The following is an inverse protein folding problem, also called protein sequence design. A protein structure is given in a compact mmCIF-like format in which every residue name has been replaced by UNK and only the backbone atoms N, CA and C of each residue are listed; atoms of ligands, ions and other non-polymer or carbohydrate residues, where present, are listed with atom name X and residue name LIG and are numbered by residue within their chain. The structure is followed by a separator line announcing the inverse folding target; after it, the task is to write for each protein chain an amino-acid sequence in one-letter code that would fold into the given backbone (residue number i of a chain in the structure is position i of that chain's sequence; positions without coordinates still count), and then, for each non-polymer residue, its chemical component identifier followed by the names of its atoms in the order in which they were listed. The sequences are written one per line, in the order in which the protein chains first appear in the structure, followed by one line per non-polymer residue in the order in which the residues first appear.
data_IF_943424632360
#
_entry.id   IF_943424632360
#
_cell.length_a   1.000
_cell.length_b   1.000
_cell.length_c   1.000
_cell.angle_alpha   90.00
_cell.angle_beta   90.00
_cell.angle_gamma   90.00
#
_symmetry.space_group_name_H-M   'P 1'
#
loop_
_entity.id
_entity.type
_entity.pdbx_description
1 polymer ?
#
# COMPACT_ATOMS: atom_id res chain seq x y z
N UNK A 1 -66.49 -41.95 10.56
CA UNK A 1 -65.50 -40.91 9.87
C UNK A 1 -64.29 -40.24 10.17
N UNK A 2 -62.95 -40.70 9.76
CA UNK A 2 -61.82 -40.26 10.77
C UNK A 2 -61.38 -38.86 9.72
N UNK A 3 -60.98 -37.84 10.12
CA UNK A 3 -60.65 -36.82 9.35
C UNK A 3 -59.18 -36.62 9.76
N UNK A 4 -58.32 -37.11 8.52
CA UNK A 4 -56.84 -37.20 9.22
C UNK A 4 -56.48 -35.87 8.49
N UNK A 5 -56.10 -34.77 9.64
CA UNK A 5 -55.50 -33.75 9.55
C UNK A 5 -53.75 -33.81 9.20
N UNK A 6 -53.51 -33.86 7.91
CA UNK A 6 -52.39 -34.27 7.40
C UNK A 6 -51.84 -32.54 7.42
N UNK A 7 -50.67 -32.08 9.01
CA UNK A 7 -49.98 -31.01 9.20
C UNK A 7 -49.02 -31.03 7.94
N UNK A 8 -48.99 -30.07 6.75
CA UNK A 8 -47.95 -30.07 5.99
C UNK A 8 -47.13 -29.08 6.82
N UNK A 9 -45.73 -29.30 7.24
CA UNK A 9 -44.87 -28.69 7.69
C UNK A 9 -44.21 -27.90 6.53
N UNK A 10 -44.26 -26.50 5.81
CA UNK A 10 -43.85 -26.11 5.34
C UNK A 10 -42.46 -25.37 5.97
N UNK A 11 -41.14 -26.36 5.25
CA UNK A 11 -40.13 -25.86 6.27
C UNK A 11 -39.65 -24.71 5.22
N UNK A 12 -39.88 -23.40 6.04
CA UNK A 12 -39.39 -22.87 4.97
C UNK A 12 -37.37 -22.37 5.41
N UNK A 13 -36.75 -23.12 4.27
CA UNK A 13 -35.21 -22.65 4.62
C UNK A 13 -35.24 -20.84 4.15
N UNK A 14 -34.90 -20.14 5.40
CA UNK A 14 -34.26 -19.09 4.72
C UNK A 14 -33.52 -19.62 4.44
N UNK A 15 -32.95 -19.53 3.12
CA UNK A 15 -31.41 -19.57 2.24
C UNK A 15 -31.17 -17.89 2.75
N UNK A 16 -30.91 -17.69 4.03
CA UNK A 16 -30.04 -16.15 3.84
C UNK A 16 -28.60 -16.72 3.30
N UNK A 17 -28.73 -15.57 2.32
CA UNK A 17 -27.72 -14.99 0.71
C UNK A 17 -26.98 -14.34 2.14
N UNK A 18 -25.86 -14.82 2.22
CA UNK A 18 -24.45 -14.01 3.02
C UNK A 18 -24.02 -13.44 1.53
N UNK A 19 -24.60 -12.10 1.18
CA UNK A 19 -24.05 -10.90 0.30
C UNK A 19 -22.63 -10.95 0.78
N UNK A 20 -22.00 -11.71 0.08
CA UNK A 20 -20.54 -11.17 0.91
C UNK A 20 -19.98 -9.92 -0.47
N UNK A 21 -20.20 -8.62 0.62
CA UNK A 21 -19.73 -7.28 0.00
C UNK A 21 -18.51 -7.66 -0.31
N UNK A 22 -17.92 -7.82 -1.30
CA UNK A 22 -16.87 -7.93 -2.30
C UNK A 22 -16.58 -6.50 -1.80
N UNK A 23 -15.74 -5.74 -0.74
CA UNK A 23 -15.18 -4.13 -1.21
C UNK A 23 -14.02 -4.57 -2.46
N UNK A 24 -15.07 -3.79 -3.49
CA UNK A 24 -14.13 -3.42 -4.52
C UNK A 24 -12.81 -2.69 -4.32
N UNK A 25 -11.85 -3.40 -4.28
CA UNK A 25 -10.65 -2.82 -3.59
C UNK A 25 -10.80 -1.52 -5.21
N UNK A 26 -10.64 -0.54 -4.66
CA UNK A 26 -10.50 1.23 -5.42
C UNK A 26 -9.39 0.46 -6.25
N UNK A 27 -9.03 -0.38 -6.95
CA UNK A 27 -7.70 -0.05 -7.95
C UNK A 27 -7.41 1.04 -8.51
N UNK A 28 -5.89 1.50 -8.39
CA UNK A 28 -5.77 2.53 -8.65
C UNK A 28 -5.62 2.40 -10.51
N UNK A 29 -6.13 3.92 -10.98
CA UNK A 29 -6.63 4.17 -12.32
C UNK A 29 -5.05 4.09 -12.85
N UNK A 30 -3.81 3.77 -13.54
CA UNK A 30 -2.58 4.15 -14.40
C UNK A 30 -2.08 4.06 -15.50
N UNK A 31 -2.01 5.86 -15.75
CA UNK A 31 -1.26 5.78 -16.94
C UNK A 31 -0.07 5.82 -17.52
N UNK A 32 0.67 4.98 -18.17
CA UNK A 32 2.12 5.19 -18.31
C UNK A 32 2.69 5.65 -19.62
N UNK A 33 3.24 6.55 -19.42
CA UNK A 33 4.14 6.97 -20.94
C UNK A 33 5.62 7.17 -20.27
N UNK A 34 6.29 6.65 -21.35
CA UNK A 34 7.82 6.70 -21.79
C UNK A 34 8.40 6.04 -19.82
N UNK A 35 8.67 7.08 -19.33
CA UNK A 35 9.62 7.06 -18.05
C UNK A 35 8.67 7.44 -16.99
N UNK A 36 7.22 7.80 -17.66
CA UNK A 36 6.40 8.24 -16.26
C UNK A 36 5.36 7.19 -15.81
N UNK A 37 4.99 6.85 -15.00
CA UNK A 37 3.85 6.44 -14.20
C UNK A 37 2.73 7.40 -13.26
N UNK A 38 1.41 7.76 -14.03
CA UNK A 38 0.53 8.83 -13.32
C UNK A 38 -0.79 7.56 -12.45
N UNK A 39 -0.82 7.37 -11.48
CA UNK A 39 -1.77 6.41 -11.13
C UNK A 39 -3.03 7.34 -10.18
N UNK A 40 -4.26 7.04 -9.94
CA UNK A 40 -5.12 7.69 -9.51
C UNK A 40 -6.25 6.83 -8.72
N UNK A 41 -6.72 6.86 -7.23
CA UNK A 41 -7.63 6.08 -7.03
C UNK A 41 -9.24 6.49 -7.07
N UNK A 42 -10.11 5.91 -6.56
CA UNK A 42 -11.38 6.39 -6.87
C UNK A 42 -12.15 7.21 -5.54
N UNK A 43 -10.88 7.16 -5.22
CA UNK A 43 -10.80 8.63 -3.54
C UNK A 43 -10.18 10.27 -3.88
N UNK A 44 -9.65 10.02 -5.00
CA UNK A 44 -9.24 11.60 -5.18
C UNK A 44 -7.54 11.63 -4.90
N UNK A 45 -6.98 10.23 -4.39
CA UNK A 45 -5.95 10.03 -4.60
C UNK A 45 -4.98 9.70 -5.67
N UNK A 46 -4.13 10.97 -5.85
CA UNK A 46 -2.78 11.15 -6.97
C UNK A 46 -1.53 10.39 -6.74
N UNK A 47 -0.95 9.63 -7.53
CA UNK A 47 0.42 9.57 -7.45
C UNK A 47 1.21 9.22 -8.61
N UNK A 48 2.51 9.93 -8.69
CA UNK A 48 3.22 9.64 -10.04
C UNK A 48 4.75 8.96 -10.05
N UNK A 49 5.30 8.52 -10.27
CA UNK A 49 6.33 8.37 -10.15
C UNK A 49 7.13 8.35 -11.64
N UNK A 50 8.15 8.99 -11.87
CA UNK A 50 9.37 8.99 -13.38
C UNK A 50 10.76 8.49 -12.44
N UNK A 51 11.38 7.71 -13.35
CA UNK A 51 12.62 7.43 -13.17
C UNK A 51 13.67 7.87 -13.82
N UNK A 52 14.57 8.46 -13.58
CA UNK A 52 15.69 9.42 -14.53
C UNK A 52 17.08 8.59 -14.27
N UNK A 53 17.88 7.94 -14.71
CA UNK A 53 19.08 7.05 -14.44
C UNK A 53 18.47 6.18 -13.03
N UNK A 54 19.54 6.61 -12.13
CA UNK A 54 19.58 5.57 -11.22
C UNK A 54 18.51 6.27 -9.77
N UNK A 55 17.89 7.35 -10.42
CA UNK A 55 16.77 7.55 -9.40
C UNK A 55 15.42 7.86 -9.90
N UNK A 56 14.58 7.33 -8.71
CA UNK A 56 13.20 7.75 -9.04
C UNK A 56 12.62 8.66 -8.32
N UNK A 57 11.52 9.46 -8.79
CA UNK A 57 11.02 10.44 -7.99
C UNK A 57 9.77 10.08 -8.06
N UNK A 58 9.18 10.08 -6.74
CA UNK A 58 7.63 10.04 -6.36
C UNK A 58 7.10 10.79 -5.93
N UNK A 59 5.74 11.58 -6.30
CA UNK A 59 5.12 12.59 -5.73
C UNK A 59 4.05 12.21 -5.36
N UNK A 60 2.82 12.25 -4.91
CA UNK A 60 1.86 11.69 -3.99
C UNK A 60 0.65 12.96 -3.77
N UNK A 61 -0.20 13.10 -3.89
CA UNK A 61 -1.42 13.62 -3.64
C UNK A 61 -2.81 12.76 -2.49
N UNK A 62 -3.00 13.21 -1.38
CA UNK A 62 -4.00 12.58 -0.51
C UNK A 62 -4.76 13.65 -0.33
N UNK A 63 -6.22 13.15 -0.61
CA UNK A 63 -7.48 14.14 -0.21
C UNK A 63 -7.41 14.45 1.10
N UNK A 64 -7.10 13.40 1.85
CA UNK A 64 -7.08 13.63 3.32
C UNK A 64 -6.56 14.29 4.18
N UNK A 65 -6.72 15.98 4.57
CA UNK A 65 -5.96 17.09 4.79
C UNK A 65 -4.98 17.29 3.60
N UNK A 66 -5.57 16.98 2.74
CA UNK A 66 -5.19 18.06 0.92
C UNK A 66 -3.77 17.85 1.49
N UNK A 67 -2.80 16.77 1.55
CA UNK A 67 -1.44 16.37 1.74
C UNK A 67 -0.72 15.97 0.51
N UNK A 68 0.00 16.93 -0.19
CA UNK A 68 1.26 16.43 -1.12
C UNK A 68 2.35 16.64 -0.21
N UNK A 69 2.70 15.23 -1.00
CA UNK A 69 4.36 14.83 -0.94
C UNK A 69 5.05 14.54 -2.16
N UNK A 70 6.64 14.84 -1.89
CA UNK A 70 7.50 14.33 -2.87
C UNK A 70 8.96 13.62 -1.95
N UNK A 71 8.88 12.52 -2.81
CA UNK A 71 10.08 11.40 -2.65
C UNK A 71 11.34 10.82 -3.58
N UNK A 72 12.63 11.22 -3.64
CA UNK A 72 13.77 11.07 -3.98
C UNK A 72 14.34 10.05 -3.95
N UNK A 73 14.33 8.69 -4.13
CA UNK A 73 14.92 7.63 -4.36
C UNK A 73 15.90 7.08 -5.54
N UNK A 74 17.45 6.92 -4.64
CA UNK A 74 18.84 6.55 -5.82
C UNK A 74 19.42 5.61 -5.34
N UNK A 75 19.80 4.87 -6.16
CA UNK A 75 20.11 3.53 -6.23
C UNK A 75 21.67 3.69 -6.37
N UNK A 76 22.87 3.18 -5.78
CA UNK A 76 24.37 3.36 -6.04
C UNK A 76 24.60 1.58 -5.41
N UNK A 77 24.85 1.35 -6.16
CA UNK A 77 24.83 -0.27 -6.37
C UNK A 77 23.97 -1.24 -5.17
N UNK A 78 23.93 -2.10 -4.27
CA UNK A 78 23.66 -2.18 -3.44
C UNK A 78 22.66 -1.61 -2.45
N UNK A 79 23.18 -0.12 -2.59
CA UNK A 79 22.45 0.86 -1.54
C UNK A 79 21.69 1.45 -2.19
N UNK A 80 20.15 1.77 -1.63
CA UNK A 80 19.13 2.06 -1.87
C UNK A 80 18.84 3.17 -0.79
N UNK A 81 18.67 4.81 -1.23
CA UNK A 81 18.71 5.85 -0.51
C UNK A 81 17.43 6.48 -1.07
N UNK A 82 16.70 6.80 -0.11
CA UNK A 82 15.10 7.94 -0.29
C UNK A 82 15.27 8.79 1.08
N UNK A 83 15.01 10.11 0.69
CA UNK A 83 14.47 11.43 1.19
C UNK A 83 12.83 11.83 0.38
N UNK A 84 12.03 12.39 1.49
CA UNK A 84 10.74 13.08 1.16
C UNK A 84 10.81 13.89 2.18
N UNK A 85 9.29 14.96 1.31
CA UNK A 85 8.78 16.02 2.66
C UNK A 85 7.76 15.98 2.02
N UNK A 86 6.70 16.65 2.59
CA UNK A 86 5.06 16.25 2.56
C UNK A 86 4.85 18.36 2.83
N UNK A 87 3.61 18.47 2.39
CA UNK A 87 3.44 20.06 2.49
C UNK A 87 2.98 20.22 3.80
N UNK A 88 2.98 19.38 4.80
CA UNK A 88 2.54 19.87 6.45
C UNK A 88 3.96 19.82 7.06
N UNK A 89 5.20 19.96 6.42
CA UNK A 89 6.60 19.97 7.08
C UNK A 89 6.91 18.37 7.47
N UNK A 90 6.14 17.33 7.23
CA UNK A 90 6.70 15.96 7.70
C UNK A 90 7.81 15.45 6.44
N UNK A 91 9.12 15.41 7.26
CA UNK A 91 10.43 14.52 6.39
C UNK A 91 10.68 13.72 6.79
N UNK A 92 11.37 12.71 5.49
CA UNK A 92 11.98 11.76 6.03
C UNK A 92 12.92 11.10 5.11
N UNK A 93 13.38 9.84 5.54
CA UNK A 93 14.91 9.29 5.09
C UNK A 93 14.95 7.96 5.57
N UNK A 94 15.78 7.30 4.66
CA UNK A 94 15.93 6.15 4.80
C UNK A 94 16.57 5.71 3.65
N UNK A 95 16.99 4.51 3.90
CA UNK A 95 18.02 3.28 3.00
C UNK A 95 17.76 1.90 3.52
N UNK A 96 17.73 1.57 2.14
CA UNK A 96 17.75 -0.01 2.06
C UNK A 96 19.26 -0.50 1.70
N UNK A 97 19.92 -1.03 2.23
CA UNK A 97 20.86 -2.20 1.83
C UNK A 97 21.09 -3.70 1.92
N UNK A 98 21.45 -3.93 0.72
CA UNK A 98 21.52 -5.36 0.37
C UNK A 98 22.63 -5.65 1.07
N UNK A 99 22.73 -7.44 1.68
CA UNK A 99 23.91 -7.93 2.34
C UNK A 99 23.33 -9.55 1.84
N UNK A 100 24.21 -9.72 1.30
CA UNK A 100 23.69 -11.00 0.91
C UNK A 100 22.67 -11.23 0.15
N UNK A 101 21.67 -12.19 0.85
CA UNK A 101 20.46 -12.74 1.17
C UNK A 101 19.70 -12.31 1.60
N UNK A 102 20.42 -10.86 2.85
CA UNK A 102 19.65 -10.13 3.82
C UNK A 102 19.40 -8.60 3.32
N UNK A 103 18.57 -7.98 3.29
CA UNK A 103 17.96 -6.45 3.42
C UNK A 103 17.63 -5.90 4.56
N UNK A 104 18.38 -4.92 4.62
CA UNK A 104 18.66 -4.14 5.56
C UNK A 104 17.82 -2.55 5.38
N UNK A 105 16.51 -2.29 6.10
CA UNK A 105 15.62 -1.40 6.08
C UNK A 105 16.28 -0.48 6.85
N UNK A 106 16.18 0.97 6.85
CA UNK A 106 15.99 2.25 8.32
C UNK A 106 15.07 3.03 7.91
N UNK A 107 14.68 3.83 8.43
CA UNK A 107 13.90 4.70 7.95
C UNK A 107 13.80 5.61 9.52
N UNK A 108 13.83 7.43 9.23
CA UNK A 108 13.04 7.77 10.18
C UNK A 108 12.37 9.24 9.95
N UNK A 109 11.68 10.03 10.52
CA UNK A 109 10.68 10.38 9.53
C UNK A 109 10.61 11.91 11.42
N UNK A 110 10.76 13.23 10.81
CA UNK A 110 10.75 14.12 11.75
C UNK A 110 9.32 14.41 12.58
N UNK A 111 8.33 13.64 12.19
CA UNK A 111 7.24 12.76 12.94
C UNK A 111 7.39 12.10 14.04
N UNK A 112 8.57 11.54 14.14
CA UNK A 112 8.90 10.87 15.14
C UNK A 112 8.79 9.12 15.25
N UNK A 113 8.32 8.90 13.77
CA UNK A 113 8.02 7.57 13.20
C UNK A 113 9.52 7.25 12.87
N UNK A 114 9.77 6.36 13.51
CA UNK A 114 11.47 5.59 13.06
C UNK A 114 11.24 3.67 13.03
N UNK A 115 11.72 3.58 11.90
CA UNK A 115 11.86 1.85 11.54
C UNK A 115 13.31 1.26 11.31
N UNK A 116 13.58 0.08 11.89
CA UNK A 116 14.84 -0.60 11.16
C UNK A 116 14.45 -2.00 11.44
N UNK A 117 14.59 -2.72 9.72
CA UNK A 117 13.64 -3.69 9.25
C UNK A 117 14.97 -4.73 8.52
N UNK A 118 15.03 -6.04 8.79
CA UNK A 118 15.97 -6.78 8.01
C UNK A 118 14.80 -8.01 7.79
N UNK A 119 14.82 -7.86 6.59
CA UNK A 119 14.49 -9.04 5.59
C UNK A 119 15.27 -9.96 4.77
N UNK A 120 14.79 -10.96 5.16
CA UNK A 120 15.33 -12.41 3.96
C UNK A 120 14.34 -12.83 2.98
N UNK A 121 14.88 -13.73 2.09
CA UNK A 121 14.05 -14.24 1.08
C UNK A 121 13.10 -15.43 1.86
N UNK A 122 13.37 -15.87 2.75
CA UNK A 122 12.33 -17.29 3.50
C UNK A 122 11.90 -16.55 4.79
N UNK A 123 12.09 -15.71 5.43
CA UNK A 123 11.47 -15.38 6.89
C UNK A 123 10.56 -14.03 7.09
N UNK A 124 10.88 -13.03 5.60
CA UNK A 124 9.83 -12.21 5.07
C UNK A 124 10.89 -10.52 6.05
N UNK A 125 10.11 -10.07 6.64
CA UNK A 125 10.74 -8.53 7.07
C UNK A 125 10.62 -8.71 8.70
N UNK A 126 11.83 -8.75 9.17
CA UNK A 126 11.83 -8.77 10.57
C UNK A 126 11.82 -7.19 11.56
N UNK A 127 11.15 -7.28 12.48
CA UNK A 127 11.55 -5.21 13.29
C UNK A 127 12.72 -6.05 13.97
N UNK A 128 13.85 -5.05 13.52
CA UNK A 128 15.30 -5.04 14.70
C UNK A 128 15.31 -3.82 15.20
N UNK A 129 15.53 -3.73 16.57
CA UNK A 129 15.64 -3.09 17.53
C UNK A 129 16.92 -2.92 17.57
#
# INVERSE_FOLDING_TARGET
MRIILKFVFAFWMLSGALEASAHTSLLANCTRSANLLACSDGQGNAYSVMTAGNTVYLRGFEVKGSRHWAQTTSRYGQLTFFTGLASDGEAWVGYSRRVGWTTLNRFSSSGGAAGKFICGRINGCQDSR
#
